data_IF_542032124957
#
_entry.id   IF_542032124957
#
_cell.length_a   1.000
_cell.length_b   1.000
_cell.length_c   1.000
_cell.angle_alpha   90.00
_cell.angle_beta   90.00
_cell.angle_gamma   90.00
#
_symmetry.space_group_name_H-M   'P 1'
#
loop_
_entity.id
_entity.type
_entity.pdbx_description
1 polymer ?
#
# COMPACT_ATOMS: atom_id res chain seq x y z
N UNK A 1 -6.08 -22.06 7.07
CA UNK A 1 -5.88 -20.80 6.40
C UNK A 1 -4.86 -19.89 7.40
N UNK A 2 -3.88 -19.15 6.36
CA UNK A 2 -2.64 -18.57 7.00
C UNK A 2 -2.98 -17.60 7.39
N UNK A 3 -3.21 -17.48 8.72
CA UNK A 3 -3.47 -16.30 9.91
C UNK A 3 -2.54 -15.46 9.44
N UNK A 4 -1.05 -15.70 8.82
CA UNK A 4 -0.36 -14.16 8.30
C UNK A 4 -0.60 -13.47 7.22
N UNK A 5 -0.75 -14.06 6.27
CA UNK A 5 -1.58 -13.39 4.98
C UNK A 5 -2.36 -12.93 4.74
N UNK A 6 -3.81 -13.17 5.34
CA UNK A 6 -4.83 -12.31 5.43
C UNK A 6 -4.66 -10.91 7.12
N UNK A 7 -4.36 -11.15 7.41
CA UNK A 7 -3.27 -10.15 8.71
C UNK A 7 -2.50 -9.00 7.58
N UNK A 8 -1.96 -9.50 7.11
CA UNK A 8 -0.68 -8.39 6.41
C UNK A 8 -1.46 -8.03 5.01
N UNK A 9 -2.71 -8.80 4.28
CA UNK A 9 -3.58 -8.11 3.39
C UNK A 9 -4.60 -7.14 4.46
N UNK A 10 -4.80 -7.24 5.22
CA UNK A 10 -5.89 -6.46 5.89
C UNK A 10 -5.03 -5.00 6.36
N UNK A 11 -3.36 -5.48 6.91
CA UNK A 11 -2.82 -4.39 7.65
C UNK A 11 -2.15 -3.73 6.41
N UNK A 12 -2.15 -3.61 5.02
CA UNK A 12 -2.15 -2.75 3.91
C UNK A 12 -2.92 -2.37 3.52
N UNK A 13 -4.00 -3.17 3.46
CA UNK A 13 -5.38 -2.20 3.16
C UNK A 13 -5.41 -0.97 3.92
N UNK A 14 -5.37 -1.20 5.42
CA UNK A 14 -6.24 -0.44 6.50
C UNK A 14 -5.01 0.71 6.34
N UNK A 15 -3.69 0.66 6.34
CA UNK A 15 -3.05 2.20 5.80
C UNK A 15 -3.07 2.68 4.68
N UNK A 16 -3.50 2.09 3.59
CA UNK A 16 -3.89 2.66 2.17
C UNK A 16 -5.20 3.75 2.64
N UNK A 17 -6.02 3.30 3.37
CA UNK A 17 -7.69 3.98 3.66
C UNK A 17 -6.97 4.75 4.81
N UNK A 18 -6.21 4.83 6.03
CA UNK A 18 -5.37 5.77 6.53
C UNK A 18 -5.02 6.79 5.98
N UNK A 19 -4.48 7.09 4.82
CA UNK A 19 -3.13 7.65 4.03
C UNK A 19 -4.51 8.63 3.47
N UNK A 20 -5.70 7.70 2.83
CA UNK A 20 -6.82 8.69 2.18
C UNK A 20 -7.56 9.61 3.11
N UNK A 21 -7.33 9.01 4.49
CA UNK A 21 -8.17 9.63 5.65
C UNK A 21 -7.36 11.32 5.82
N UNK A 22 -5.80 11.07 5.97
CA UNK A 22 -5.07 11.97 6.20
C UNK A 22 -4.84 12.73 5.22
N UNK A 23 -5.29 12.14 3.96
CA UNK A 23 -5.10 13.32 2.74
C UNK A 23 -6.33 14.23 2.78
N UNK A 24 -7.65 13.47 3.19
CA UNK A 24 -8.58 14.57 3.05
C UNK A 24 -8.41 15.65 3.93
N UNK A 25 -7.87 15.54 5.43
CA UNK A 25 -7.88 15.91 6.52
C UNK A 25 -6.67 17.31 6.01
N UNK A 26 -5.67 17.20 5.31
CA UNK A 26 -5.37 18.18 4.80
C UNK A 26 -5.89 19.49 4.04
N UNK A 27 -4.69 20.90 5.10
CA UNK A 27 -5.48 21.70 4.48
C UNK A 27 -5.09 21.69 2.84
N UNK A 28 -5.73 22.74 1.97
CA UNK A 28 -5.94 22.92 0.68
C UNK A 28 -5.29 24.00 0.25
N UNK A 29 -3.37 23.45 0.32
CA UNK A 29 -2.58 24.18 -0.07
C UNK A 29 -1.96 23.29 -1.01
N UNK A 30 -0.82 24.41 -2.29
CA UNK A 30 -0.32 23.01 -3.09
C UNK A 30 0.71 22.43 -2.42
N UNK A 31 1.45 22.56 -1.50
CA UNK A 31 2.47 22.34 -0.69
C UNK A 31 2.17 20.70 -0.11
N UNK A 32 0.64 20.56 0.27
CA UNK A 32 0.09 19.52 0.90
C UNK A 32 -0.76 18.61 -0.18
N UNK A 33 -1.36 19.62 -1.05
CA UNK A 33 -1.61 18.63 -2.09
C UNK A 33 -0.42 18.21 -3.19
N UNK A 34 0.22 18.30 -3.13
CA UNK A 34 1.84 17.55 -3.70
C UNK A 34 1.89 16.55 -2.90
N UNK A 35 2.60 16.58 -1.46
CA UNK A 35 2.64 15.62 -0.85
C UNK A 35 2.04 14.70 -0.20
N UNK A 36 0.65 14.93 -0.78
CA UNK A 36 -0.69 13.75 0.10
C UNK A 36 -0.39 13.20 -1.83
N UNK A 37 -0.52 13.65 -2.67
CA UNK A 37 -0.73 13.01 -3.89
C UNK A 37 0.27 11.88 -4.00
N UNK A 38 1.57 12.24 -3.59
CA UNK A 38 2.76 11.22 -3.92
C UNK A 38 2.51 10.42 -2.51
N UNK A 39 2.11 10.75 -1.61
CA UNK A 39 1.77 9.58 -0.29
C UNK A 39 0.57 9.04 -0.60
N UNK A 40 -0.34 9.47 -1.52
CA UNK A 40 -1.79 8.44 -1.70
C UNK A 40 -1.08 7.09 -2.65
N UNK A 41 -0.33 8.22 -3.49
CA UNK A 41 0.21 6.94 -4.99
C UNK A 41 1.26 5.65 -4.24
N UNK A 42 2.38 6.13 -3.06
CA UNK A 42 3.06 5.21 -2.50
C UNK A 42 2.06 4.24 -1.53
N UNK A 43 1.24 4.80 -0.87
CA UNK A 43 0.66 4.24 0.47
C UNK A 43 -0.50 3.12 -0.33
N UNK A 44 -0.69 3.35 -1.51
CA UNK A 44 -2.09 2.42 -2.20
C UNK A 44 -0.87 1.20 -2.94
N UNK A 45 0.12 1.65 -3.14
CA UNK A 45 1.02 0.42 -3.94
C UNK A 45 1.69 -0.41 -3.41
N UNK A 46 1.51 -0.27 -1.46
CA UNK A 46 1.95 -1.06 -0.73
C UNK A 46 0.85 -2.47 -1.19
N UNK A 47 -0.31 -2.02 -0.99
CA UNK A 47 -1.52 -3.05 -0.73
C UNK A 47 -1.31 -4.13 -2.35
N UNK A 48 -1.52 -3.28 -3.02
CA UNK A 48 -0.98 -3.90 -4.72
C UNK A 48 0.18 -4.82 -4.67
N UNK A 49 1.34 -4.22 -4.40
CA UNK A 49 2.71 -5.16 -4.26
C UNK A 49 2.09 -6.62 -3.61
N UNK A 50 1.70 -6.07 -2.49
CA UNK A 50 1.48 -7.00 -1.20
C UNK A 50 0.43 -8.52 -2.04
N UNK A 51 -0.24 -7.55 -2.54
CA UNK A 51 -1.61 -8.72 -3.17
C UNK A 51 -0.68 -9.51 -4.52
N UNK A 52 -0.13 -8.61 -5.27
CA UNK A 52 1.39 -9.14 -6.36
C UNK A 52 2.22 -10.25 -6.37
N UNK A 53 2.66 -10.14 -4.58
CA UNK A 53 3.53 -10.96 -3.96
C UNK A 53 2.48 -12.52 -3.66
N UNK A 54 1.27 -12.28 -3.11
CA UNK A 54 0.01 -13.75 -2.68
C UNK A 54 0.02 -14.42 -4.17
N UNK A 55 0.71 -13.88 -5.22
CA UNK A 55 0.13 -14.67 -6.63
C UNK A 55 1.29 -14.89 -7.14
N UNK A 56 2.84 -15.06 -6.84
CA UNK A 56 4.23 -15.20 -7.14
C UNK A 56 3.57 -16.33 -7.46
N UNK A 57 4.37 -17.23 -9.15
CA UNK A 57 4.46 -18.45 -9.49
C UNK A 57 6.19 -19.61 -9.11
N UNK A 58 6.83 -18.47 -7.93
CA UNK A 58 8.08 -18.67 -7.74
C UNK A 58 8.76 -18.22 -6.86
N UNK A 59 10.02 -18.35 -6.23
CA UNK A 59 10.57 -17.53 -4.91
C UNK A 59 11.34 -16.10 -5.45
N UNK A 60 11.95 -16.53 -6.98
CA UNK A 60 12.58 -15.52 -7.60
C UNK A 60 11.26 -14.46 -7.55
N UNK A 61 10.08 -14.79 -8.17
CA UNK A 61 8.88 -14.00 -8.80
C UNK A 61 8.07 -13.08 -7.26
N UNK A 62 8.21 -13.90 -6.46
CA UNK A 62 8.14 -14.05 -4.96
C UNK A 62 8.92 -12.59 -4.64
N UNK A 63 10.02 -12.70 -4.42
CA UNK A 63 10.98 -11.22 -4.10
C UNK A 63 10.84 -10.18 -4.39
N UNK A 64 11.49 -10.25 -6.15
CA UNK A 64 11.31 -9.35 -7.03
C UNK A 64 10.21 -8.55 -6.99
N UNK A 65 8.56 -9.28 -6.38
CA UNK A 65 7.74 -8.37 -6.26
C UNK A 65 7.35 -7.79 -4.61
N UNK A 66 8.37 -7.98 -3.65
CA UNK A 66 8.29 -8.05 -2.24
C UNK A 66 9.16 -6.59 -2.28
N UNK A 67 9.84 -6.76 -3.41
CA UNK A 67 10.92 -5.41 -3.27
C UNK A 67 10.73 -4.18 -4.22
N UNK A 68 9.49 -4.07 -4.32
CA UNK A 68 8.57 -3.27 -5.16
C UNK A 68 8.33 -1.60 -4.14
#
# INVERSE_FOLDING_TARGET
MNDFADKFRNRTKQFALDNIKLFQSLPKTEEARILGRQLLRSSTSVGSNYRAVCRARSDKEFFAKLSI
#
